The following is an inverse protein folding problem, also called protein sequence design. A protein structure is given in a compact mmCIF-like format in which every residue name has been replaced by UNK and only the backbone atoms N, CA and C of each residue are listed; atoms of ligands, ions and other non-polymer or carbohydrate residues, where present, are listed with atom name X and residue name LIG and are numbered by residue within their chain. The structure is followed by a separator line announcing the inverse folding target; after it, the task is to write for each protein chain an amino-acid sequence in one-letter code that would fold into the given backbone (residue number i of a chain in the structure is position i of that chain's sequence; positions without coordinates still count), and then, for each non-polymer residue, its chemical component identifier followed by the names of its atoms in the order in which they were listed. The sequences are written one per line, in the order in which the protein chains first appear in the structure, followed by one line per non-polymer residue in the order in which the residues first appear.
data_IF_965209890427
#
_entry.id   IF_965209890427
#
_cell.length_a   1.000
_cell.length_b   1.000
_cell.length_c   1.000
_cell.angle_alpha   90.00
_cell.angle_beta   90.00
_cell.angle_gamma   90.00
#
_symmetry.space_group_name_H-M   'P 1'
#
loop_
_entity.id
_entity.type
_entity.pdbx_description
1 polymer ?
#
# COMPACT_ATOMS: atom_id res chain seq x y z
N UNK A 1 -29.92 -9.82 -12.92
CA UNK A 1 -28.23 -10.56 -13.43
C UNK A 1 -27.59 -9.65 -13.95
N UNK A 2 -27.39 -8.18 -13.65
CA UNK A 2 -26.13 -7.39 -14.02
C UNK A 2 -25.15 -7.12 -12.82
N UNK A 3 -25.73 -7.47 -11.39
CA UNK A 3 -24.78 -7.47 -10.57
C UNK A 3 -23.68 -8.09 -10.11
N UNK A 4 -24.33 -9.88 -10.16
CA UNK A 4 -23.68 -11.07 -10.21
C UNK A 4 -22.61 -10.98 -10.51
N UNK A 5 -21.54 -10.38 -11.61
CA UNK A 5 -20.38 -10.30 -12.39
C UNK A 5 -19.48 -8.54 -11.54
N UNK A 6 -20.34 -8.15 -11.54
CA UNK A 6 -19.15 -6.85 -10.32
C UNK A 6 -18.99 -7.69 -8.82
N UNK A 7 -19.70 -8.03 -8.23
CA UNK A 7 -19.51 -8.74 -6.82
C UNK A 7 -18.62 -9.67 -6.93
N UNK A 8 -18.44 -10.72 -7.77
CA UNK A 8 -17.82 -11.72 -8.03
C UNK A 8 -16.72 -11.16 -8.41
N UNK A 9 -16.07 -10.22 -9.03
CA UNK A 9 -14.81 -9.56 -9.15
C UNK A 9 -14.40 -9.15 -8.47
N UNK A 10 -15.18 -8.05 -7.53
CA UNK A 10 -15.33 -7.52 -6.36
C UNK A 10 -14.44 -8.43 -5.26
N UNK A 11 -15.15 -9.43 -5.07
CA UNK A 11 -14.99 -10.32 -4.01
C UNK A 11 -13.25 -11.05 -4.77
N UNK A 12 -13.11 -11.57 -5.84
CA UNK A 12 -11.66 -11.91 -6.23
C UNK A 12 -10.59 -10.83 -5.90
N UNK A 13 -10.73 -9.20 -6.29
CA UNK A 13 -9.65 -8.55 -5.79
C UNK A 13 -9.35 -8.63 -4.34
N UNK A 14 -10.65 -8.31 -3.06
CA UNK A 14 -10.35 -8.63 -1.93
C UNK A 14 -9.39 -10.14 -1.63
N UNK A 15 -10.54 -11.04 -2.26
CA UNK A 15 -9.62 -12.38 -2.02
C UNK A 15 -8.12 -12.53 -2.58
N UNK A 16 -7.88 -11.82 -3.81
CA UNK A 16 -6.30 -11.61 -3.86
C UNK A 16 -5.24 -11.08 -3.16
N UNK A 17 -5.97 -9.77 -2.37
CA UNK A 17 -5.02 -8.95 -1.57
C UNK A 17 -4.83 -9.95 -0.45
N UNK A 18 -5.97 -10.29 0.35
CA UNK A 18 -5.44 -11.39 1.49
C UNK A 18 -4.80 -12.34 1.20
N UNK A 19 -4.68 -13.15 0.39
CA UNK A 19 -3.81 -14.54 -0.01
C UNK A 19 -2.30 -13.63 -0.14
N UNK A 20 -2.52 -12.75 -0.74
CA UNK A 20 -0.48 -11.78 -0.71
C UNK A 20 -0.50 -11.14 0.56
N UNK A 21 -1.15 -10.84 1.39
CA UNK A 21 -0.79 -10.70 2.96
C UNK A 21 -0.39 -12.09 4.11
N UNK A 22 -1.36 -12.92 3.34
CA UNK A 22 -0.74 -14.60 3.72
C UNK A 22 0.53 -15.10 3.25
N UNK A 23 0.90 -14.98 2.15
CA UNK A 23 2.33 -15.54 1.22
C UNK A 23 3.37 -14.48 1.55
N UNK A 24 3.01 -12.88 2.22
CA UNK A 24 4.34 -12.43 2.37
C UNK A 24 5.15 -12.32 4.02
N UNK A 25 6.40 -12.45 3.48
CA UNK A 25 7.30 -12.91 4.90
C UNK A 25 7.19 -11.59 5.70
N UNK A 26 6.92 -12.11 6.45
CA UNK A 26 6.93 -10.91 7.93
C UNK A 26 5.67 -9.93 7.57
N UNK A 27 4.42 -10.62 6.77
CA UNK A 27 3.00 -9.89 7.04
C UNK A 27 2.69 -8.40 6.56
N UNK A 28 3.92 -7.84 6.55
CA UNK A 28 4.03 -6.23 6.26
C UNK A 28 3.84 -5.84 4.93
N UNK A 29 2.77 -5.17 4.88
CA UNK A 29 3.00 -4.05 3.28
C UNK A 29 4.15 -3.55 3.36
N UNK A 30 4.79 -3.31 1.92
CA UNK A 30 6.20 -2.89 1.67
C UNK A 30 6.24 -1.38 1.34
N UNK A 31 5.62 -1.31 2.45
CA UNK A 31 5.59 0.34 3.06
C UNK A 31 4.38 1.16 2.25
N UNK A 32 3.69 2.15 2.60
CA UNK A 32 2.61 2.76 2.81
C UNK A 32 2.35 3.93 1.30
N UNK A 33 1.22 3.71 0.75
CA UNK A 33 1.00 4.34 -0.58
C UNK A 33 1.80 5.55 -0.74
N UNK A 34 1.80 6.75 0.20
CA UNK A 34 2.56 7.69 -0.21
C UNK A 34 4.29 7.64 -0.38
N UNK A 35 4.70 6.98 0.34
CA UNK A 35 6.34 6.54 0.61
C UNK A 35 6.88 5.77 -0.36
N UNK A 36 5.91 5.04 -0.89
CA UNK A 36 6.27 4.21 -2.65
C UNK A 36 6.09 4.95 -3.98
N UNK A 37 5.34 5.60 -3.50
CA UNK A 37 4.92 6.81 -4.91
C UNK A 37 6.24 7.47 -5.98
N UNK A 38 6.44 7.41 -6.78
CA UNK A 38 7.30 8.35 -7.23
C UNK A 38 7.35 9.91 -7.58
N UNK A 39 6.20 10.55 -7.56
CA UNK A 39 5.68 11.54 -6.95
C UNK A 39 5.60 12.47 -6.14
N UNK A 40 6.08 11.18 -4.94
CA UNK A 40 6.01 12.03 -3.56
C UNK A 40 7.40 11.39 -3.29
N UNK A 41 8.28 11.16 -3.86
CA UNK A 41 9.72 10.78 -3.59
C UNK A 41 10.61 11.92 -3.85
N UNK A 42 11.35 12.13 -2.80
CA UNK A 42 12.90 13.39 -2.82
C UNK A 42 14.05 12.85 -4.08
N UNK A 43 14.45 13.58 -4.08
CA UNK A 43 16.24 12.68 -4.88
C UNK A 43 16.85 11.83 -3.85
N UNK A 44 16.69 11.86 -3.03
CA UNK A 44 17.24 11.03 -1.96
C UNK A 44 15.99 9.77 -1.89
N UNK A 45 15.13 9.50 -2.26
CA UNK A 45 14.09 8.36 -2.13
C UNK A 45 13.42 8.08 -0.71
N UNK A 46 13.09 9.45 -0.11
CA UNK A 46 12.20 9.70 0.67
C UNK A 46 11.05 10.40 0.94
N UNK A 47 10.00 10.13 1.35
CA UNK A 47 8.61 10.51 1.33
C UNK A 47 8.93 12.43 1.33
N UNK A 48 8.41 13.03 -0.23
CA UNK A 48 8.80 14.16 0.46
C UNK A 48 7.65 15.08 1.04
N UNK A 49 6.77 14.58 1.59
CA UNK A 49 5.45 14.80 2.46
C UNK A 49 6.02 14.88 4.09
N UNK A 50 6.60 13.25 4.51
CA UNK A 50 7.10 13.51 5.92
C UNK A 50 8.26 13.08 5.83
N UNK A 51 9.03 13.05 5.30
CA UNK A 51 10.63 12.18 5.61
C UNK A 51 11.13 10.44 5.57
N UNK A 52 9.63 10.16 5.54
CA UNK A 52 9.89 9.36 5.73
C UNK A 52 10.61 7.88 4.58
N UNK A 53 11.55 7.01 4.99
CA UNK A 53 12.17 5.96 3.90
C UNK A 53 10.99 5.62 3.93
N UNK A 54 10.89 4.28 2.22
CA UNK A 54 10.00 3.50 1.73
C UNK A 54 9.56 2.26 3.41
N UNK A 55 10.65 2.09 3.70
CA UNK A 55 9.83 1.12 5.44
C UNK A 55 9.61 1.35 6.45
N UNK A 56 9.89 2.76 6.36
CA UNK A 56 9.64 3.17 7.57
C UNK A 56 8.15 3.84 7.52
N UNK A 57 7.48 4.12 8.78
CA UNK A 57 5.96 4.67 9.23
C UNK A 57 6.09 6.19 8.58
N UNK A 58 4.71 6.72 8.33
CA UNK A 58 4.57 8.08 7.96
C UNK A 58 5.35 9.32 9.57
N UNK A 59 5.98 10.19 9.28
CA UNK A 59 6.29 10.74 10.53
C UNK A 59 5.62 11.84 10.99
N UNK A 60 4.17 12.13 10.08
CA UNK A 60 3.39 13.19 10.44
C UNK A 60 2.66 13.12 11.27
N UNK A 61 2.63 12.13 12.11
CA UNK A 61 1.99 11.90 13.44
C UNK A 61 2.60 12.43 14.84
N UNK A 62 3.70 13.10 14.58
CA UNK A 62 4.28 13.86 15.73
C UNK A 62 4.71 15.59 15.24
N UNK A 63 3.67 15.65 14.25
CA UNK A 63 4.00 16.94 14.05
C UNK A 63 2.57 17.86 14.81
#
# INVERSE_FOLDING_TARGET
MNILIPILLLCLAFAGIAIKILLKKDGKFAGTCASNNPMFQNEEGECSFCGAKPDENCKSETA
#
